data_IF_489389267671
#
_entry.id   IF_489389267671
#
_cell.length_a   1.000
_cell.length_b   1.000
_cell.length_c   1.000
_cell.angle_alpha   90.00
_cell.angle_beta   90.00
_cell.angle_gamma   90.00
#
_symmetry.space_group_name_H-M   'P 1'
#
loop_
_entity.id
_entity.type
_entity.pdbx_description
1 polymer ?
#
# COMPACT_ATOMS: atom_id res chain seq x y z
N UNK A 1 8.12 12.22 5.16
CA UNK A 1 7.03 10.70 5.16
C UNK A 1 5.28 11.21 5.75
N UNK A 2 5.20 11.65 7.06
CA UNK A 2 4.18 12.03 7.64
C UNK A 2 3.32 13.00 6.26
N UNK A 3 3.99 13.85 5.54
CA UNK A 3 2.68 15.08 4.92
C UNK A 3 1.85 14.41 3.74
N UNK A 4 3.17 12.62 3.20
CA UNK A 4 2.09 12.18 2.10
C UNK A 4 1.69 10.92 2.53
N UNK A 5 2.22 10.10 3.86
CA UNK A 5 1.04 9.50 4.76
C UNK A 5 -0.52 9.88 4.70
N UNK A 6 -0.42 11.94 5.42
CA UNK A 6 -1.52 12.36 5.24
C UNK A 6 -2.44 12.69 4.17
N UNK A 7 -2.18 12.75 3.04
CA UNK A 7 -2.36 12.76 1.70
C UNK A 7 -3.26 11.63 1.61
N UNK A 8 -2.41 11.08 1.37
CA UNK A 8 -3.34 9.29 1.24
C UNK A 8 -4.12 9.40 2.09
N UNK A 9 -4.09 9.20 3.97
CA UNK A 9 -4.84 8.82 4.57
C UNK A 9 -5.79 9.61 4.77
N UNK A 10 -5.93 11.14 4.16
CA UNK A 10 -7.26 11.54 3.97
C UNK A 10 -8.06 11.15 2.27
N UNK A 11 -7.51 10.57 1.44
CA UNK A 11 -7.86 10.18 0.40
C UNK A 11 -8.84 8.95 0.92
N UNK A 12 -8.62 7.83 1.77
CA UNK A 12 -9.44 6.85 2.23
C UNK A 12 -10.72 7.30 3.63
N UNK A 13 -10.17 7.87 4.92
CA UNK A 13 -10.44 8.49 6.02
C UNK A 13 -10.02 9.80 5.86
N UNK A 14 -11.35 11.07 5.42
CA UNK A 14 -10.91 11.93 5.28
C UNK A 14 -11.82 13.03 6.71
N UNK A 15 -11.29 13.89 7.71
CA UNK A 15 -12.09 14.36 8.47
C UNK A 15 -13.63 14.71 8.54
N UNK A 16 -13.96 14.59 7.55
CA UNK A 16 -15.37 15.04 7.37
C UNK A 16 -15.94 14.30 6.32
N UNK A 17 -17.06 13.59 5.73
CA UNK A 17 -17.64 12.55 4.74
C UNK A 17 -16.95 11.69 4.51
N UNK A 18 -16.95 11.07 3.55
CA UNK A 18 -16.40 9.34 2.61
C UNK A 18 -15.05 9.76 1.63
N UNK A 19 -14.12 8.72 2.17
CA UNK A 19 -13.23 8.98 1.31
C UNK A 19 -13.53 9.14 -0.29
N UNK A 20 -12.79 10.05 -0.96
CA UNK A 20 -12.66 10.46 -2.01
C UNK A 20 -11.88 9.19 -2.93
N UNK A 21 -11.31 9.06 -2.73
CA UNK A 21 -10.49 7.56 -3.03
C UNK A 21 -10.12 8.12 -4.33
N UNK A 22 -9.40 9.20 -4.39
CA UNK A 22 -8.45 9.65 -5.73
C UNK A 22 -7.43 9.01 -6.55
N UNK A 23 -7.31 8.34 -6.73
CA UNK A 23 -6.18 7.27 -7.31
C UNK A 23 -5.24 8.06 -8.09
N UNK A 24 -5.37 9.14 -8.82
CA UNK A 24 -3.96 9.85 -9.03
C UNK A 24 -3.95 10.79 -8.39
N UNK A 25 -4.68 11.59 -7.18
CA UNK A 25 -3.90 12.21 -6.34
C UNK A 25 -3.24 11.36 -5.31
N UNK A 26 -3.49 9.82 -4.91
CA UNK A 26 -2.20 8.77 -4.56
C UNK A 26 -1.38 8.53 -4.99
N UNK A 27 -1.29 8.18 -6.57
CA UNK A 27 -0.17 7.69 -7.50
C UNK A 27 0.54 8.95 -7.63
N UNK A 28 0.26 10.07 -7.58
CA UNK A 28 1.48 11.21 -7.40
C UNK A 28 1.78 11.34 -6.48
N UNK A 29 1.54 11.43 -5.01
CA UNK A 29 1.89 11.09 -3.18
C UNK A 29 2.88 10.61 -3.43
N UNK A 30 2.60 9.19 -3.94
CA UNK A 30 3.95 7.83 -4.22
C UNK A 30 4.97 8.50 -5.24
N UNK A 31 4.76 9.00 -6.38
CA UNK A 31 5.35 9.38 -7.29
C UNK A 31 6.20 10.02 -6.87
N UNK A 32 5.73 11.73 -6.17
CA UNK A 32 6.74 12.91 -5.67
C UNK A 32 7.30 12.07 -4.33
N UNK A 33 7.11 11.06 -3.80
CA UNK A 33 8.08 10.73 -2.63
C UNK A 33 9.29 9.74 -3.41
N UNK A 34 8.97 9.34 -4.13
CA UNK A 34 10.06 8.33 -4.78
C UNK A 34 10.94 9.31 -5.75
N UNK A 35 10.66 10.65 -5.76
CA UNK A 35 11.57 11.44 -6.40
C UNK A 35 12.52 12.13 -5.34
N UNK A 36 11.97 12.86 -4.65
CA UNK A 36 11.86 13.89 -3.32
C UNK A 36 13.28 12.59 -2.35
N UNK A 37 12.32 11.40 -2.19
CA UNK A 37 12.63 10.22 -0.70
C UNK A 37 13.97 9.83 -1.48
N UNK A 38 15.27 10.36 -0.61
CA UNK A 38 16.71 9.83 -0.78
C UNK A 38 17.29 8.99 -0.02
N UNK A 39 16.04 8.83 0.51
CA UNK A 39 16.33 7.21 1.14
C UNK A 39 15.68 5.86 0.56
N UNK A 40 15.53 5.01 -0.06
CA UNK A 40 14.59 4.06 -0.10
C UNK A 40 13.63 3.26 0.83
N UNK A 41 13.74 3.57 1.87
CA UNK A 41 13.20 2.98 2.99
C UNK A 41 11.97 4.19 3.40
N UNK A 42 12.17 5.09 3.32
CA UNK A 42 11.38 6.49 3.49
C UNK A 42 9.97 5.92 2.03
N UNK A 43 10.58 5.60 0.93
CA UNK A 43 9.65 5.19 -0.15
C UNK A 43 8.97 4.00 -0.11
N UNK A 44 8.90 2.89 0.39
CA UNK A 44 8.90 1.91 0.63
C UNK A 44 7.80 2.24 1.70
N UNK A 45 8.08 2.60 2.66
CA UNK A 45 7.30 2.96 3.79
C UNK A 45 5.73 3.86 3.16
N UNK A 46 6.01 4.82 2.35
CA UNK A 46 4.85 5.23 1.69
C UNK A 46 3.94 4.72 0.77
N UNK A 47 4.80 3.82 0.30
CA UNK A 47 3.97 2.98 -0.32
C UNK A 47 3.02 1.66 0.21
N UNK A 48 3.50 0.87 1.70
CA UNK A 48 3.31 0.36 2.26
C UNK A 48 2.17 0.97 3.16
N UNK A 49 2.27 1.88 3.40
CA UNK A 49 1.40 2.95 4.23
C UNK A 49 -0.47 2.86 2.79
N UNK A 50 0.04 3.38 1.66
CA UNK A 50 -0.84 2.95 0.88
C UNK A 50 -1.48 1.92 0.60
N UNK A 51 -0.86 0.82 0.73
CA UNK A 51 -1.55 -0.21 0.80
C UNK A 51 -2.87 -0.93 2.27
N UNK A 52 -2.19 -0.51 3.06
CA UNK A 52 -2.31 -0.91 4.51
C UNK A 52 -3.88 0.57 4.65
N UNK A 53 -3.65 1.47 4.32
CA UNK A 53 -5.18 2.15 4.22
C UNK A 53 -6.20 1.76 2.79
N UNK A 54 -5.95 1.30 1.76
CA UNK A 54 -6.42 0.02 0.93
C UNK A 54 -7.54 -0.66 2.02
N UNK A 55 -6.37 -1.60 2.49
CA UNK A 55 -7.08 -3.04 3.40
C UNK A 55 -7.97 -2.04 4.17
N UNK A 56 -7.67 -1.49 5.04
CA UNK A 56 -8.17 -0.93 6.46
C UNK A 56 -9.90 -0.40 5.13
N UNK A 57 -9.41 0.46 4.53
CA UNK A 57 -10.98 0.63 3.85
C UNK A 57 -11.44 -0.56 3.34
N UNK A 58 -11.36 -1.30 3.20
CA UNK A 58 -11.98 -2.65 2.43
C UNK A 58 -12.57 -3.05 3.76
N UNK A 59 -11.58 -3.59 4.98
CA UNK A 59 -12.38 -4.14 6.08
C UNK A 59 -13.64 -3.27 7.15
N UNK A 60 -13.48 -2.08 6.43
CA UNK A 60 -14.24 -0.95 7.43
C UNK A 60 -15.68 -0.68 6.42
N UNK A 61 -15.30 -0.80 5.07
CA UNK A 61 -16.28 -0.30 4.59
C UNK A 61 -17.05 -1.13 3.15
N UNK A 62 -16.26 -2.17 3.41
CA UNK A 62 -16.25 -3.21 2.10
C UNK A 62 -15.82 -2.67 0.74
N UNK A 63 -16.46 -3.47 -0.21
CA UNK A 63 -15.53 -3.36 -1.98
C UNK A 63 -15.05 -1.43 -2.01
N UNK A 64 -14.14 -1.66 -2.72
CA UNK A 64 -13.57 -0.25 -3.15
C UNK A 64 -13.64 -0.78 -4.85
N UNK A 65 -13.76 0.41 -5.74
CA UNK A 65 -13.55 0.52 -6.55
C UNK A 65 -12.65 0.00 -7.62
N UNK A 66 -12.62 -1.34 -8.38
CA UNK A 66 -11.80 -2.57 -9.20
C UNK A 66 -10.42 -1.56 -9.02
N UNK A 67 -9.69 -0.39 -10.12
CA UNK A 67 -8.69 0.16 -9.96
C UNK A 67 -7.79 0.65 -8.85
N UNK A 68 -8.71 0.41 -7.61
CA UNK A 68 -7.54 0.07 -6.06
C UNK A 68 -7.25 -1.14 -6.02
N UNK A 69 -8.00 -1.76 -6.36
CA UNK A 69 -7.40 -3.49 -5.98
C UNK A 69 -6.02 -3.67 -7.35
N UNK A 70 -6.11 -3.40 -8.06
CA UNK A 70 -4.78 -3.52 -9.44
C UNK A 70 -3.82 -2.55 -9.11
N UNK A 71 -4.24 -1.25 -8.29
CA UNK A 71 -2.92 -0.24 -8.17
C UNK A 71 -2.54 -0.50 -6.71
N UNK A 72 -3.22 -1.23 -5.75
CA UNK A 72 -2.60 -1.79 -4.66
C UNK A 72 -2.01 -2.91 -4.43
N UNK A 73 -1.94 -3.78 -5.40
CA UNK A 73 -0.77 -4.88 -5.75
C UNK A 73 -0.55 -4.27 -6.18
N UNK A 74 -0.30 -3.77 -7.39
CA UNK A 74 1.43 -3.43 -7.90
C UNK A 74 2.04 -2.38 -7.13
N UNK A 75 1.38 -1.50 -6.67
CA UNK A 75 2.73 -0.32 -5.62
C UNK A 75 2.90 -1.70 -4.37
N UNK A 76 2.37 -2.70 -3.93
CA UNK A 76 2.58 -3.71 -2.71
C UNK A 76 4.02 -4.10 -3.67
N UNK A 77 3.58 -4.91 -4.83
CA UNK A 77 4.93 -5.82 -5.46
C UNK A 77 6.18 -4.84 -5.69
N UNK A 78 5.96 -3.58 -6.26
CA UNK A 78 6.99 -2.74 -6.16
C UNK A 78 7.86 -2.41 -4.77
N UNK A 79 7.49 -2.54 -3.73
CA UNK A 79 7.23 -2.10 -2.31
C UNK A 79 8.29 -3.41 -2.19
N UNK A 80 7.77 -4.76 -2.20
CA UNK A 80 8.57 -5.83 -1.85
C UNK A 80 9.99 -5.76 -2.11
N UNK A 81 9.64 -5.97 -4.32
CA UNK A 81 10.89 -5.86 -5.18
C UNK A 81 11.72 -4.64 -4.46
N UNK A 82 11.61 -3.42 -4.13
CA UNK A 82 12.16 -2.21 -3.72
C UNK A 82 13.12 -2.81 -1.88
N UNK A 83 12.01 -3.48 -1.28
CA UNK A 83 12.49 -3.97 -0.21
C UNK A 83 14.17 -5.19 -0.14
N UNK A 84 13.91 -5.80 -1.18
CA UNK A 84 14.90 -7.15 -1.88
C UNK A 84 15.88 -6.07 -2.18
N UNK A 85 16.27 -5.06 -3.38
CA UNK A 85 16.59 -4.66 -3.78
C UNK A 85 17.78 -3.94 -3.14
N UNK A 86 17.46 -3.50 -1.78
CA UNK A 86 18.09 -2.58 -0.45
C UNK A 86 18.38 -3.30 0.86
N UNK A 87 17.84 -4.67 0.84
CA UNK A 87 18.29 -5.53 1.77
C UNK A 87 17.64 -4.91 3.03
N UNK A 88 16.60 -4.39 2.99
CA UNK A 88 15.48 -4.16 3.91
C UNK A 88 14.81 -5.18 4.81
N UNK A 89 15.06 -6.66 4.28
CA UNK A 89 14.29 -7.42 4.33
C UNK A 89 13.56 -7.25 6.55
N UNK A 90 14.21 -7.48 6.94
CA UNK A 90 14.58 -7.34 8.55
C UNK A 90 13.73 -5.58 9.23
N UNK A 91 13.52 -4.94 8.36
CA UNK A 91 12.79 -3.87 8.42
C UNK A 91 11.39 -3.95 7.96
N UNK A 92 11.12 -4.40 6.86
CA UNK A 92 9.84 -4.69 6.27
C UNK A 92 9.26 -5.87 6.63
N UNK A 93 9.69 -7.00 6.70
CA UNK A 93 8.97 -8.39 6.31
C UNK A 93 8.07 -8.30 7.17
N UNK A 94 8.09 -8.28 8.66
CA UNK A 94 6.32 -7.99 9.28
C UNK A 94 5.32 -7.02 9.26
N UNK A 95 5.73 -6.21 8.49
CA UNK A 95 4.83 -5.16 8.09
C UNK A 95 4.04 -5.95 6.61
N UNK A 96 4.88 -6.19 5.99
CA UNK A 96 4.56 -6.66 4.37
C UNK A 96 3.87 -8.17 5.66
N UNK A 97 4.18 -9.11 5.90
CA UNK A 97 3.39 -9.84 6.28
C UNK A 97 2.04 -9.32 6.81
N UNK A 98 1.73 -8.33 7.61
CA UNK A 98 1.07 -8.09 8.50
C UNK A 98 -0.38 -7.54 7.32
N UNK A 99 0.54 -7.14 6.34
CA UNK A 99 -0.68 -6.42 5.33
C UNK A 99 -1.26 -7.62 4.68
N UNK A 100 -0.84 -8.67 4.38
CA UNK A 100 -1.67 -10.02 3.65
C UNK A 100 -2.11 -10.77 4.51
N UNK A 101 -1.87 -10.55 6.14
CA UNK A 101 -2.47 -11.42 6.75
C UNK A 101 -3.83 -10.73 7.31
N UNK A 102 -3.80 -9.15 7.02
CA UNK A 102 -4.97 -8.10 7.12
C UNK A 102 -5.46 -8.02 6.19
N UNK A 103 -5.70 -8.39 4.92
CA UNK A 103 -6.58 -8.54 3.90
C UNK A 103 -7.63 -9.31 3.85
N UNK A 104 -8.94 -9.03 3.59
CA UNK A 104 -9.86 -9.95 3.92
C UNK A 104 -10.23 -10.02 2.33
N UNK A 105 -10.84 -11.21 1.95
CA UNK A 105 -10.93 -12.21 0.81
C UNK A 105 -12.01 -11.18 0.48
N UNK A 106 -11.72 -10.20 -0.90
CA UNK A 106 -13.17 -9.19 -1.31
C UNK A 106 -13.65 -9.95 -2.52
N UNK A 107 -13.13 -11.08 -2.81
CA UNK A 107 -13.72 -12.10 -3.99
C UNK A 107 -13.43 -11.66 -5.25
N UNK A 108 -12.39 -10.58 -5.20
CA UNK A 108 -11.37 -10.35 -6.36
C UNK A 108 -9.90 -10.77 -6.36
N UNK A 109 -9.85 -11.95 -5.56
CA UNK A 109 -8.21 -12.10 -5.66
C UNK A 109 -7.25 -11.14 -4.77
N UNK A 110 -7.50 -10.24 -4.72
CA UNK A 110 -6.65 -9.14 -4.25
C UNK A 110 -5.52 -9.48 -2.80
N UNK A 111 -6.48 -10.30 -1.91
CA UNK A 111 -5.85 -11.23 -0.93
C UNK A 111 -4.61 -12.36 -1.35
N UNK A 112 -4.77 -13.04 -2.38
CA UNK A 112 -4.27 -14.05 -3.35
C UNK A 112 -3.05 -13.25 -3.72
N UNK A 113 -3.29 -12.30 -4.54
CA UNK A 113 -1.94 -11.58 -4.97
C UNK A 113 -1.60 -10.93 -4.16
N UNK A 114 -1.31 -10.15 -2.91
CA UNK A 114 -0.53 -10.02 -2.07
C UNK A 114 0.50 -11.01 -1.16
N UNK A 115 -0.55 -11.78 -1.21
CA UNK A 115 -0.21 -13.31 -0.49
C UNK A 115 1.11 -14.32 -1.28
N UNK A 116 1.11 -13.88 -3.06
CA UNK A 116 1.96 -14.33 -3.83
C UNK A 116 3.04 -13.68 -3.93
N UNK A 117 2.68 -12.45 -4.04
CA UNK A 117 4.33 -11.98 -3.51
C UNK A 117 5.12 -11.90 -2.79
N UNK A 118 4.24 -11.76 -1.56
CA UNK A 118 5.18 -12.08 -0.50
C UNK A 118 5.95 -13.53 -0.11
N UNK A 119 4.82 -14.88 -0.39
CA UNK A 119 5.82 -15.64 -0.40
C UNK A 119 7.02 -15.81 -1.25
N UNK A 120 7.20 -15.19 -2.75
CA UNK A 120 7.39 -15.13 -3.60
C UNK A 120 9.03 -14.61 -3.17
N UNK A 121 8.95 -13.80 -2.86
CA UNK A 121 9.99 -12.52 -2.33
C UNK A 121 10.28 -12.65 -0.80
N UNK A 122 9.89 -12.66 0.04
CA UNK A 122 9.88 -12.34 1.69
C UNK A 122 9.52 -13.85 2.16
N UNK A 123 9.29 -14.81 1.49
CA UNK A 123 9.07 -16.03 2.69
C UNK A 123 10.12 -16.60 2.73
#
# INVERSE_FOLDING_TARGET
MEKYKALIEKEFFPARGFGKLNLSAVKKAIADCRKICRNPASSIDVMLFYVEMGVKFINSYGDIKQPFYDSGETVYEDAVKLIIEHGLQEVFNDRSRGIVTRSSDSGYGFRDQLSNVYRTYLS
#
